data_IF_056285911541
#
_entry.id   IF_056285911541
#
_cell.length_a   1.000
_cell.length_b   1.000
_cell.length_c   1.000
_cell.angle_alpha   90.00
_cell.angle_beta   90.00
_cell.angle_gamma   90.00
#
_symmetry.space_group_name_H-M   'P 1'
#
loop_
_entity.id
_entity.type
_entity.pdbx_description
1 polymer ?
#
# COMPACT_ATOMS: atom_id res chain seq x y z
N UNK A 1 11.98 -25.53 25.96
CA UNK A 1 10.59 -24.54 26.31
C UNK A 1 10.36 -23.90 24.42
N UNK A 2 11.64 -23.32 23.73
CA UNK A 2 11.29 -22.53 22.73
C UNK A 2 10.54 -23.14 21.77
N UNK A 3 11.45 -24.41 21.26
CA UNK A 3 10.41 -25.37 20.69
C UNK A 3 9.10 -25.87 21.05
N UNK A 4 8.30 -25.69 22.33
CA UNK A 4 6.99 -25.68 22.30
C UNK A 4 6.15 -24.94 22.09
N UNK A 5 6.75 -23.52 21.75
CA UNK A 5 5.78 -22.00 21.29
C UNK A 5 5.81 -22.60 19.49
N UNK A 6 6.45 -23.00 19.14
CA UNK A 6 6.53 -23.60 17.70
C UNK A 6 5.21 -24.60 17.24
N UNK A 7 5.18 -25.59 18.31
CA UNK A 7 4.14 -26.50 18.05
C UNK A 7 2.85 -25.95 18.71
N UNK A 8 2.87 -24.27 19.55
CA UNK A 8 1.49 -23.95 19.59
C UNK A 8 1.77 -22.80 18.35
N UNK A 9 2.31 -22.73 17.20
CA UNK A 9 2.08 -21.18 16.24
C UNK A 9 2.24 -20.55 16.91
N UNK A 10 3.36 -20.22 17.75
CA UNK A 10 3.87 -18.96 18.41
C UNK A 10 5.38 -18.80 18.24
N UNK A 11 6.28 -17.30 17.36
CA UNK A 11 7.46 -17.24 17.43
C UNK A 11 8.00 -16.42 18.49
N UNK A 12 9.40 -16.59 18.87
CA UNK A 12 10.02 -15.38 19.94
C UNK A 12 10.67 -14.87 18.38
N UNK A 13 10.40 -13.51 18.44
CA UNK A 13 10.94 -12.48 17.46
C UNK A 13 12.73 -11.86 17.92
N UNK A 14 13.14 -12.46 16.98
CA UNK A 14 14.62 -11.25 17.35
C UNK A 14 15.12 -10.34 16.19
N UNK A 15 15.73 -9.41 16.42
CA UNK A 15 16.63 -8.94 17.66
C UNK A 15 14.88 -8.31 18.61
N UNK A 16 14.31 -7.64 17.97
CA UNK A 16 13.11 -6.89 18.75
C UNK A 16 11.95 -8.01 19.71
N UNK A 17 12.35 -8.31 20.76
CA UNK A 17 12.35 -9.46 21.29
C UNK A 17 10.27 -9.41 21.75
N UNK A 18 9.66 -9.76 21.01
CA UNK A 18 8.20 -9.87 20.79
C UNK A 18 7.85 -11.55 20.62
N UNK A 19 6.43 -11.57 21.25
CA UNK A 19 5.60 -13.11 20.97
C UNK A 19 5.41 -13.16 19.81
N UNK A 20 5.37 -13.63 18.36
CA UNK A 20 4.25 -13.56 17.36
C UNK A 20 3.62 -14.90 17.04
N UNK A 21 2.27 -14.26 16.58
CA UNK A 21 1.39 -15.37 16.04
C UNK A 21 1.52 -15.83 15.19
N UNK A 22 2.06 -17.34 14.55
CA UNK A 22 2.29 -17.52 12.93
C UNK A 22 1.53 -17.53 12.28
N UNK A 23 0.04 -17.72 12.59
CA UNK A 23 -0.87 -17.84 11.96
C UNK A 23 -1.59 -16.91 11.52
N UNK A 24 -1.66 -16.42 12.73
CA UNK A 24 -2.28 -14.66 12.59
C UNK A 24 -1.06 -13.29 12.04
N UNK A 25 0.12 -13.44 12.21
CA UNK A 25 1.38 -12.87 11.55
C UNK A 25 0.88 -11.36 12.47
N UNK A 26 1.40 -10.95 13.43
CA UNK A 26 0.74 -10.11 14.32
C UNK A 26 1.90 -10.55 16.07
N UNK A 27 2.14 -9.29 16.66
CA UNK A 27 2.94 -9.51 17.56
C UNK A 27 1.43 -9.49 18.60
N UNK A 28 1.74 -10.73 20.09
CA UNK A 28 0.77 -10.53 20.97
C UNK A 28 1.13 -10.06 22.09
N UNK A 29 0.46 -9.37 23.07
CA UNK A 29 0.57 -8.53 24.02
C UNK A 29 1.58 -10.10 25.46
N UNK A 30 2.25 -9.70 25.65
CA UNK A 30 3.10 -10.77 26.23
C UNK A 30 2.33 -10.69 28.05
N UNK A 31 1.28 -10.92 28.04
CA UNK A 31 0.50 -11.30 29.49
C UNK A 31 0.52 -12.03 29.01
N UNK A 32 0.39 -13.72 29.88
CA UNK A 32 0.51 -14.86 29.77
C UNK A 32 -0.83 -15.39 29.72
N UNK A 33 -1.93 -14.41 30.66
CA UNK A 33 -3.30 -14.64 30.38
C UNK A 33 -4.05 -14.61 28.89
N UNK A 34 -3.29 -13.25 28.07
CA UNK A 34 -4.07 -13.30 26.44
C UNK A 34 -3.56 -13.89 25.72
N UNK A 35 -2.20 -14.60 25.86
CA UNK A 35 -1.87 -15.49 24.45
C UNK A 35 -2.62 -16.59 24.68
N UNK A 36 -2.46 -16.96 26.02
CA UNK A 36 -3.30 -18.64 26.33
C UNK A 36 -4.39 -18.41 25.92
N UNK A 37 -5.53 -17.12 26.23
CA UNK A 37 -6.93 -17.14 25.75
C UNK A 37 -6.87 -17.09 24.21
N UNK A 38 -6.21 -15.95 23.51
CA UNK A 38 -5.80 -15.96 22.24
C UNK A 38 -5.97 -17.34 21.27
N UNK A 39 -4.79 -18.41 21.82
CA UNK A 39 -4.98 -19.86 21.74
C UNK A 39 -5.49 -20.26 21.51
N UNK A 40 -7.04 -20.05 22.73
CA UNK A 40 -8.07 -20.91 22.60
C UNK A 40 -9.22 -20.39 22.07
N UNK A 41 -9.19 -19.05 22.06
CA UNK A 41 -10.22 -18.41 20.91
C UNK A 41 -10.32 -18.80 19.54
N UNK A 42 -8.90 -18.32 19.11
CA UNK A 42 -8.88 -18.14 17.81
C UNK A 42 -8.03 -19.48 17.30
N UNK A 43 -7.48 -20.00 17.57
CA UNK A 43 -7.05 -21.18 17.53
C UNK A 43 -7.12 -22.55 17.95
N UNK A 44 -8.30 -22.43 18.79
CA UNK A 44 -8.70 -23.86 19.10
C UNK A 44 -7.52 -24.92 20.00
N UNK A 45 -6.92 -24.62 20.18
CA UNK A 45 -5.88 -24.69 21.29
C UNK A 45 -6.47 -25.62 22.68
N UNK A 46 -6.48 -26.61 23.12
CA UNK A 46 -7.26 -26.71 24.38
C UNK A 46 -6.39 -26.32 25.79
N UNK A 47 -6.93 -26.37 26.74
CA UNK A 47 -6.46 -26.05 27.87
C UNK A 47 -5.64 -26.52 28.15
N UNK A 48 -5.17 -28.06 28.01
CA UNK A 48 -4.07 -29.25 29.15
C UNK A 48 -2.94 -28.53 27.59
N UNK A 49 -2.70 -28.51 26.58
CA UNK A 49 -1.64 -27.96 25.59
C UNK A 49 -1.40 -26.61 25.84
N UNK A 50 -2.13 -26.07 26.01
CA UNK A 50 -1.68 -24.60 26.53
C UNK A 50 -0.92 -24.48 28.25
N UNK A 51 -1.20 -25.36 28.93
CA UNK A 51 -0.47 -25.47 30.46
C UNK A 51 0.68 -25.20 30.33
N UNK A 52 1.07 -24.32 31.81
CA UNK A 52 2.31 -23.59 31.76
C UNK A 52 3.00 -22.53 30.80
N UNK A 53 2.16 -22.19 29.68
CA UNK A 53 2.22 -21.17 28.81
C UNK A 53 2.77 -19.63 29.30
N UNK A 54 1.57 -19.56 30.92
CA UNK A 54 1.37 -17.88 31.60
C UNK A 54 2.58 -17.63 31.98
N UNK A 55 2.78 -19.16 32.89
CA UNK A 55 4.09 -19.15 33.62
C UNK A 55 5.32 -18.67 32.60
N UNK A 56 5.42 -18.85 32.05
CA UNK A 56 6.41 -19.16 30.69
C UNK A 56 6.34 -18.12 30.20
N UNK A 57 5.79 -17.39 29.50
CA UNK A 57 5.49 -15.98 28.81
C UNK A 57 5.79 -15.21 29.89
N UNK A 58 5.60 -14.84 31.14
CA UNK A 58 6.00 -13.75 32.53
C UNK A 58 7.26 -13.83 32.73
N UNK A 59 8.26 -15.27 32.50
CA UNK A 59 9.67 -15.37 32.88
C UNK A 59 10.36 -14.76 31.54
N UNK A 60 9.89 -14.72 30.57
CA UNK A 60 10.65 -14.15 29.54
C UNK A 60 10.52 -12.63 29.63
N UNK A 61 9.59 -11.77 30.49
CA UNK A 61 9.44 -10.43 30.34
C UNK A 61 9.92 -9.50 29.60
N UNK A 62 8.78 -9.53 28.11
CA UNK A 62 8.72 -9.01 27.02
C UNK A 62 7.86 -7.87 26.92
N UNK A 63 8.41 -7.21 26.32
CA UNK A 63 8.02 -5.81 26.38
C UNK A 63 6.52 -5.64 25.73
N UNK A 64 5.77 -4.36 25.73
CA UNK A 64 4.88 -4.18 24.93
C UNK A 64 4.97 -4.14 23.46
N UNK A 65 4.57 -4.97 22.71
CA UNK A 65 4.06 -4.86 21.34
C UNK A 65 4.23 -3.41 21.01
N UNK A 66 3.02 -2.99 21.62
CA UNK A 66 3.03 -1.04 20.87
C UNK A 66 4.07 -0.55 21.50
N UNK A 67 5.57 -1.35 22.45
CA UNK A 67 5.88 -0.06 22.74
C UNK A 67 7.53 -0.65 21.41
N UNK A 68 7.52 -1.20 21.20
CA UNK A 68 8.46 -1.89 20.48
C UNK A 68 9.13 -1.10 19.16
N UNK A 69 10.50 -0.51 19.09
CA UNK A 69 10.70 0.09 18.17
C UNK A 69 10.29 0.15 16.66
N UNK A 70 9.58 1.54 15.92
CA UNK A 70 9.10 1.50 14.32
C UNK A 70 10.33 1.10 13.90
N UNK A 71 10.55 -0.18 12.84
CA UNK A 71 12.08 0.23 11.91
C UNK A 71 11.78 1.18 10.90
N UNK A 72 13.00 1.02 10.00
CA UNK A 72 12.99 2.33 9.20
C UNK A 72 12.05 2.19 8.20
N UNK A 73 11.72 3.09 6.91
CA UNK A 73 10.73 2.49 5.75
C UNK A 73 11.68 2.06 5.15
N UNK A 74 11.05 1.14 3.71
CA UNK A 74 11.80 0.84 2.98
C UNK A 74 12.36 -0.63 3.54
N UNK A 75 12.64 -0.91 4.88
CA UNK A 75 13.35 -2.09 5.32
C UNK A 75 13.17 -3.36 4.83
N UNK A 76 13.79 -4.53 4.37
CA UNK A 76 13.17 -6.31 4.22
C UNK A 76 12.05 -6.33 4.76
N UNK A 77 11.49 -7.34 4.02
CA UNK A 77 10.15 -7.72 4.53
C UNK A 77 10.39 -8.55 6.10
N UNK A 78 9.99 -8.33 7.19
CA UNK A 78 9.78 -9.66 8.14
C UNK A 78 9.09 -10.59 7.86
N UNK A 79 9.82 -11.96 8.15
CA UNK A 79 8.60 -13.14 7.03
C UNK A 79 7.39 -13.57 7.76
N UNK A 80 7.50 -13.20 9.58
CA UNK A 80 5.76 -13.97 10.56
C UNK A 80 5.09 -12.55 10.43
N UNK A 81 5.55 -11.07 10.20
CA UNK A 81 4.16 -10.23 10.20
C UNK A 81 3.10 -10.13 8.63
N UNK A 82 2.03 -9.95 9.22
CA UNK A 82 1.21 -9.61 7.67
C UNK A 82 1.30 -8.17 7.41
N UNK A 83 1.27 -8.55 5.90
CA UNK A 83 1.47 -6.91 4.80
C UNK A 83 0.21 -6.04 5.02
N UNK A 84 -0.13 -5.42 5.38
CA UNK A 84 -1.07 -4.39 5.28
C UNK A 84 -1.52 -3.35 3.84
N UNK A 85 -2.00 -3.42 3.27
CA UNK A 85 -2.62 -2.42 1.80
C UNK A 85 -2.61 -1.04 2.74
N UNK A 86 -2.03 0.07 2.82
CA UNK A 86 -2.72 1.61 2.81
C UNK A 86 -2.10 2.50 1.75
N UNK A 87 -2.16 3.62 2.93
CA UNK A 87 -1.99 5.14 2.05
C UNK A 87 -1.29 5.67 3.56
N UNK A 88 -0.57 6.61 3.10
CA UNK A 88 -0.41 7.97 4.22
C UNK A 88 -0.69 9.25 3.16
N UNK A 89 -0.70 10.53 4.34
CA UNK A 89 -0.75 11.87 3.60
C UNK A 89 0.36 12.22 3.08
N UNK A 90 0.11 13.05 2.01
CA UNK A 90 1.60 13.51 1.39
C UNK A 90 2.31 14.49 2.30
N UNK A 91 1.44 15.23 3.40
CA UNK A 91 1.72 16.50 3.93
C UNK A 91 2.49 16.36 4.82
N UNK A 92 1.77 15.03 5.95
CA UNK A 92 2.79 15.03 7.23
C UNK A 92 3.00 13.43 7.43
N UNK A 93 3.00 12.44 6.22
CA UNK A 93 3.20 11.22 6.52
C UNK A 93 2.32 9.95 7.83
N UNK A 94 1.06 11.00 7.63
CA UNK A 94 -0.09 10.09 8.92
C UNK A 94 -0.75 9.00 7.94
N UNK A 95 -0.29 7.75 8.28
CA UNK A 95 -0.51 6.62 7.83
C UNK A 95 -1.94 5.82 7.96
N UNK A 96 -2.79 4.89 7.30
CA UNK A 96 -3.86 4.52 7.26
C UNK A 96 -3.94 3.49 6.55
N UNK A 97 -4.87 2.45 6.55
CA UNK A 97 -5.43 1.40 5.78
C UNK A 97 -6.87 1.95 5.13
N UNK A 98 -7.56 2.89 5.74
CA UNK A 98 -8.73 3.55 5.45
C UNK A 98 -8.90 5.09 4.64
N UNK A 99 -9.08 4.68 3.57
CA UNK A 99 -9.01 6.53 2.71
C UNK A 99 -9.85 7.15 3.41
N UNK A 100 -11.04 6.79 3.74
CA UNK A 100 -11.81 8.09 4.60
C UNK A 100 -11.43 8.58 5.96
N UNK A 101 -10.41 7.48 6.80
CA UNK A 101 -9.80 8.36 7.66
C UNK A 101 -8.57 9.74 7.28
N UNK A 102 -7.85 9.04 5.87
CA UNK A 102 -7.28 10.05 5.56
C UNK A 102 -8.23 11.12 4.83
N UNK A 103 -9.27 10.76 4.26
CA UNK A 103 -9.63 11.98 3.79
C UNK A 103 -10.15 13.35 4.90
N UNK A 104 -10.99 12.48 5.75
CA UNK A 104 -11.39 13.16 7.03
C UNK A 104 -10.18 14.23 7.94
N UNK A 105 -8.64 13.09 7.69
CA UNK A 105 -7.69 14.12 8.49
C UNK A 105 -7.25 14.89 7.31
N UNK A 106 -7.17 15.24 5.95
CA UNK A 106 -6.67 16.04 4.97
C UNK A 106 -7.93 17.51 5.05
N UNK A 107 -9.00 17.23 5.01
CA UNK A 107 -10.00 18.00 5.51
C UNK A 107 -10.01 19.17 6.88
N UNK A 108 -9.24 18.18 7.82
CA UNK A 108 -9.26 19.47 9.09
C UNK A 108 -8.18 19.47 9.39
N UNK A 109 -6.67 19.03 8.88
CA UNK A 109 -5.37 19.49 9.12
C UNK A 109 -4.79 20.08 7.97
N UNK A 110 -5.35 19.87 6.53
CA UNK A 110 -4.75 20.10 5.47
C UNK A 110 -5.62 20.86 4.41
N UNK A 111 -7.01 22.10 4.97
CA UNK A 111 -7.65 22.26 4.18
C UNK A 111 -7.16 23.42 2.92
N UNK A 112 -6.12 23.85 3.29
CA UNK A 112 -5.63 25.14 2.77
C UNK A 112 -5.05 24.32 1.19
N UNK A 113 -4.12 23.25 1.47
CA UNK A 113 -3.42 22.79 0.70
C UNK A 113 -4.67 22.05 -0.85
N UNK A 114 -5.37 21.87 -0.39
CA UNK A 114 -6.64 21.01 -0.84
C UNK A 114 -7.39 21.89 -2.12
N UNK A 115 -7.22 23.14 -1.02
CA UNK A 115 -7.99 24.04 -1.94
C UNK A 115 -7.24 25.16 -3.42
N UNK A 116 -5.97 24.88 -2.72
CA UNK A 116 -5.09 25.28 -4.34
C UNK A 116 -5.06 24.48 -5.11
N UNK A 117 -5.30 23.03 -4.80
CA UNK A 117 -5.12 22.12 -6.03
C UNK A 117 -6.87 21.84 -6.55
N UNK A 118 -8.25 22.40 -5.98
CA UNK A 118 -9.16 22.58 -6.56
C UNK A 118 -9.33 23.61 -7.71
N UNK A 119 -8.49 24.46 -7.32
CA UNK A 119 -8.91 25.95 -9.11
C UNK A 119 -8.25 25.07 -10.33
N UNK A 120 -8.09 24.31 -10.28
CA UNK A 120 -7.01 23.36 -11.28
C UNK A 120 -8.28 22.44 -12.05
N UNK A 121 -9.46 22.88 -12.43
CA UNK A 121 -10.51 22.61 -13.48
C UNK A 121 -10.67 20.41 -13.58
N UNK A 122 -10.54 19.98 -12.78
CA UNK A 122 -10.40 18.51 -13.01
C UNK A 122 -11.93 18.30 -12.09
N UNK A 123 -12.10 17.23 -12.91
CA UNK A 123 -13.27 16.72 -12.90
C UNK A 123 -13.40 16.39 -10.74
N UNK A 124 -14.27 16.09 -10.41
CA UNK A 124 -14.67 15.88 -8.49
C UNK A 124 -14.12 14.94 -7.89
N UNK A 125 -13.10 13.84 -8.39
CA UNK A 125 -13.16 12.37 -8.05
C UNK A 125 -11.91 12.24 -7.44
N UNK A 126 -10.86 12.95 -7.70
CA UNK A 126 -9.20 12.14 -8.05
C UNK A 126 -8.43 13.20 -6.87
N UNK A 127 -9.31 14.36 -6.01
CA UNK A 127 -8.50 15.21 -5.68
C UNK A 127 -7.62 14.49 -4.29
N UNK A 128 -8.46 13.43 -3.97
CA UNK A 128 -7.78 12.49 -2.45
C UNK A 128 -5.79 11.96 -3.17
N UNK A 129 -6.30 11.69 -4.39
CA UNK A 129 -5.08 10.61 -4.93
C UNK A 129 -3.94 11.86 -5.14
N UNK A 130 -4.35 12.95 -5.37
CA UNK A 130 -3.27 13.86 -5.55
C UNK A 130 -2.89 14.75 -3.97
N UNK A 131 -3.33 14.28 -2.75
CA UNK A 131 -2.43 14.34 -1.32
C UNK A 131 -2.50 13.09 -0.28
N UNK A 132 -2.40 12.46 -1.15
CA UNK A 132 -2.31 10.80 -0.50
C UNK A 132 -0.94 10.27 -1.25
N UNK A 133 -0.32 9.47 -0.80
CA UNK A 133 0.91 8.26 -0.84
C UNK A 133 0.14 6.96 -0.93
N UNK A 134 -0.85 6.08 -2.43
CA UNK A 134 -1.60 5.14 -2.00
C UNK A 134 -0.78 3.81 -2.24
N UNK A 135 -1.03 2.75 -2.12
CA UNK A 135 -0.67 1.31 -2.33
C UNK A 135 0.80 0.63 -1.77
N UNK A 136 0.92 1.76 -0.22
CA UNK A 136 1.92 1.74 0.45
C UNK A 136 1.52 0.10 1.02
N UNK A 137 3.14 -0.71 1.33
CA UNK A 137 3.15 -1.94 1.54
C UNK A 137 3.66 -1.58 3.48
N UNK A 138 2.57 -1.52 4.26
CA UNK A 138 2.40 -1.11 5.62
C UNK A 138 2.89 -2.62 6.27
N UNK A 139 3.82 -1.87 7.42
CA UNK A 139 3.62 -3.27 8.70
C UNK A 139 3.63 -2.46 10.33
N UNK A 140 3.35 -3.04 11.04
CA UNK A 140 3.12 -3.03 12.22
C UNK A 140 3.11 -4.21 12.92
N UNK A 141 3.62 -3.99 14.64
CA UNK A 141 3.63 -4.98 15.24
C UNK A 141 2.28 -5.87 16.04
N UNK A 142 1.67 -4.55 15.61
CA UNK A 142 -0.26 -4.54 16.20
C UNK A 142 -0.64 -4.64 15.40
N UNK A 143 -1.69 -5.60 15.04
CA UNK A 143 -3.09 -5.53 14.48
C UNK A 143 -3.68 -3.71 14.07
N UNK A 144 -4.02 -2.72 15.75
CA UNK A 144 -4.46 -1.73 15.63
C UNK A 144 -3.64 -0.10 15.92
N UNK A 145 -2.57 -0.38 15.43
CA UNK A 145 -1.08 0.50 15.62
C UNK A 145 -0.70 0.74 14.16
N UNK A 146 -1.52 0.91 12.72
CA UNK A 146 -0.70 1.73 11.99
C UNK A 146 -0.35 2.85 12.08
N UNK A 147 -0.69 3.86 12.72
CA UNK A 147 0.21 5.25 13.11
C UNK A 147 1.83 4.66 13.04
N UNK A 148 2.11 3.51 13.84
CA UNK A 148 3.50 3.13 13.86
C UNK A 148 3.93 2.38 13.31
N UNK A 149 3.32 2.09 11.89
CA UNK A 149 4.06 1.56 10.85
C UNK A 149 4.87 1.73 10.18
N UNK A 150 5.78 0.90 9.38
CA UNK A 150 6.87 1.01 8.49
C UNK A 150 6.40 1.14 7.00
N UNK A 151 7.15 1.21 6.02
CA UNK A 151 6.87 0.46 4.62
C UNK A 151 7.77 -0.55 4.39
N UNK A 152 7.52 -1.05 3.46
CA UNK A 152 8.21 -2.35 3.06
C UNK A 152 8.77 -2.73 1.96
N UNK A 153 9.94 -2.68 1.52
CA UNK A 153 9.89 -2.87 -0.19
C UNK A 153 9.37 -4.43 -0.82
N UNK A 154 8.40 -4.56 -1.25
CA UNK A 154 8.25 -6.13 -2.09
C UNK A 154 9.71 -6.36 -2.65
N UNK A 155 9.11 -7.56 -2.38
CA UNK A 155 10.70 -8.29 -2.95
C UNK A 155 10.92 -8.17 -4.58
N UNK A 156 11.58 -7.44 -4.73
CA UNK A 156 11.95 -7.28 -6.15
C UNK A 156 11.99 -5.62 -6.86
N UNK A 157 11.96 -5.19 -5.49
CA UNK A 157 12.33 -3.27 -5.84
C UNK A 157 13.46 -3.08 -5.07
N UNK A 158 14.54 -3.34 -6.07
CA UNK A 158 15.92 -2.26 -6.03
C UNK A 158 15.75 -0.85 -5.82
N UNK A 159 16.51 -0.53 -4.84
CA UNK A 159 16.31 0.84 -4.99
C UNK A 159 16.70 1.55 -6.48
N UNK A 160 15.46 2.12 -6.68
CA UNK A 160 15.78 2.71 -8.11
C UNK A 160 16.25 3.98 -7.25
N UNK A 161 17.52 4.24 -7.46
CA UNK A 161 18.77 5.14 -7.62
C UNK A 161 18.29 6.25 -8.33
N UNK A 162 17.57 7.82 -7.70
CA UNK A 162 17.01 9.04 -8.82
C UNK A 162 16.19 8.15 -9.66
N UNK A 163 14.99 8.00 -9.37
CA UNK A 163 13.80 8.24 -10.61
C UNK A 163 14.16 9.54 -10.96
N UNK A 164 14.76 9.41 -11.92
CA UNK A 164 14.32 10.23 -13.28
C UNK A 164 12.92 10.03 -13.78
N UNK A 165 12.00 10.82 -13.74
CA UNK A 165 10.82 10.62 -14.15
C UNK A 165 10.96 9.65 -15.37
N UNK A 166 10.39 8.33 -15.71
CA UNK A 166 10.48 7.83 -17.02
C UNK A 166 9.50 8.34 -17.87
N UNK A 167 9.92 8.50 -19.15
CA UNK A 167 9.70 10.08 -19.69
C UNK A 167 8.35 9.30 -20.12
N UNK A 168 7.74 10.58 -20.33
CA UNK A 168 6.30 10.13 -20.64
C UNK A 168 6.02 10.11 -22.30
N UNK A 169 7.02 9.17 -22.56
CA UNK A 169 6.86 8.91 -24.43
C UNK A 169 7.35 7.49 -24.51
N UNK A 170 7.18 6.56 -23.65
CA UNK A 170 7.38 5.28 -23.88
C UNK A 170 5.79 4.55 -23.49
N UNK A 171 4.97 4.93 -24.38
CA UNK A 171 3.45 4.07 -24.62
C UNK A 171 3.82 2.56 -24.75
N UNK A 172 3.28 1.98 -24.58
CA UNK A 172 3.57 0.67 -24.92
C UNK A 172 3.63 0.09 -26.78
N UNK A 173 4.14 -0.49 -26.86
CA UNK A 173 4.10 -0.60 -28.55
C UNK A 173 3.53 -0.49 -29.13
N UNK A 174 1.80 -1.20 -28.76
CA UNK A 174 0.78 -1.49 -29.61
C UNK A 174 0.46 0.16 -29.26
N UNK A 175 0.32 0.55 -28.89
CA UNK A 175 -0.12 2.37 -28.74
C UNK A 175 0.89 3.43 -30.03
N UNK A 176 2.13 2.76 -29.67
CA UNK A 176 2.78 3.10 -30.76
C UNK A 176 3.04 3.57 -32.47
N UNK A 177 2.78 1.45 -32.56
CA UNK A 177 1.92 1.10 -33.69
C UNK A 177 0.98 1.59 -34.19
N UNK A 178 -0.19 1.76 -33.21
CA UNK A 178 -1.09 2.59 -33.43
C UNK A 178 -1.24 4.13 -34.23
N UNK A 179 -0.69 4.37 -33.43
CA UNK A 179 -0.16 6.19 -33.65
C UNK A 179 0.51 6.05 -35.26
N UNK A 180 1.60 5.41 -35.10
CA UNK A 180 2.00 5.52 -36.59
C UNK A 180 1.06 4.93 -37.88
N UNK A 181 0.21 3.85 -37.67
CA UNK A 181 -0.74 3.60 -38.74
C UNK A 181 -1.33 4.74 -38.70
N UNK A 182 -2.23 5.49 -37.88
CA UNK A 182 -2.94 6.50 -38.20
C UNK A 182 -2.65 7.33 -38.56
N UNK A 183 -1.14 7.99 -38.09
CA UNK A 183 -0.41 9.28 -39.21
C UNK A 183 -0.58 8.74 -40.65
N UNK A 184 0.04 7.78 -40.37
CA UNK A 184 0.31 7.15 -42.11
C UNK A 184 -1.12 7.14 -43.02
N UNK A 185 -2.18 6.87 -42.18
CA UNK A 185 -3.53 6.87 -43.00
C UNK A 185 -4.03 8.45 -43.05
N UNK A 186 -3.47 9.27 -42.32
CA UNK A 186 -4.14 11.15 -42.52
C UNK A 186 -3.10 11.69 -43.34
N UNK A 187 -1.61 10.92 -43.55
CA UNK A 187 -1.16 11.21 -44.86
C UNK A 187 -1.40 11.08 -46.15
N UNK A 188 -1.86 9.97 -46.34
CA UNK A 188 -2.39 9.52 -47.73
C UNK A 188 -3.63 10.41 -47.99
N UNK A 189 -4.86 10.74 -47.00
CA UNK A 189 -5.87 11.13 -46.61
C UNK A 189 -5.43 12.66 -47.07
N UNK A 190 -4.36 13.21 -47.02
CA UNK A 190 -3.83 14.37 -47.47
C UNK A 190 -3.52 14.76 -48.23
N UNK A 191 -2.82 14.16 -48.76
CA UNK A 191 -2.08 13.49 -50.39
C UNK A 191 -3.16 13.07 -51.46
N UNK A 192 -3.95 12.89 -51.13
CA UNK A 192 -5.29 12.24 -52.33
C UNK A 192 -6.51 13.30 -52.08
N UNK A 193 -6.39 14.29 -51.11
CA UNK A 193 -6.79 15.95 -51.21
C UNK A 193 -6.60 16.70 -51.87
N UNK A 194 -5.40 16.91 -52.00
CA UNK A 194 -3.96 17.48 -52.29
C UNK A 194 -4.41 17.48 -53.56
N UNK A 195 -4.30 16.32 -54.25
CA UNK A 195 -4.50 15.68 -55.65
C UNK A 195 -6.42 15.83 -56.48
N UNK A 196 -6.75 16.42 -55.53
CA UNK A 196 -8.29 15.97 -55.76
C UNK A 196 -8.83 17.75 -55.88
N UNK A 197 -7.89 18.64 -55.24
CA UNK A 197 -8.02 20.18 -55.12
C UNK A 197 -8.31 21.13 -56.64
N UNK A 198 -8.44 20.13 -57.69
CA UNK A 198 -8.98 21.19 -58.64
C UNK A 198 -10.34 20.68 -58.87
N UNK A 199 -11.10 20.92 -58.12
CA UNK A 199 -12.71 21.07 -58.13
C UNK A 199 -13.43 21.14 -57.36
N UNK A 200 -14.53 21.75 -57.14
CA UNK A 200 -15.69 22.23 -56.01
C UNK A 200 -15.59 21.42 -54.49
N UNK A 201 -15.79 22.12 -53.73
CA UNK A 201 -16.05 21.43 -52.38
C UNK A 201 -17.32 21.24 -52.18
N UNK A 202 -18.12 20.03 -51.07
CA UNK A 202 -19.11 19.96 -50.61
C UNK A 202 -18.54 19.58 -48.89
N UNK A 203 -19.53 20.54 -48.97
CA UNK A 203 -19.58 20.42 -47.16
C UNK A 203 -20.15 19.57 -46.39
N UNK A 204 -19.22 18.59 -45.47
CA UNK A 204 -19.00 17.14 -44.98
C UNK A 204 -19.12 17.14 -43.37
N UNK A 205 -20.09 17.34 -42.89
CA UNK A 205 -20.36 17.07 -41.37
C UNK A 205 -20.19 15.77 -40.69
N UNK A 206 -18.96 15.82 -39.85
CA UNK A 206 -18.96 14.64 -39.08
C UNK A 206 -19.86 15.01 -37.40
N UNK A 207 -20.84 14.31 -37.06
CA UNK A 207 -20.97 13.89 -36.22
C UNK A 207 -20.38 12.96 -35.36
N UNK A 208 -19.24 12.36 -34.43
CA UNK A 208 -18.76 11.60 -33.79
C UNK A 208 -19.35 11.63 -32.50
N UNK A 209 -20.44 9.91 -32.54
CA UNK A 209 -20.87 9.52 -31.31
C UNK A 209 -19.89 8.43 -30.78
N UNK A 210 -19.43 9.29 -29.35
CA UNK A 210 -19.05 8.26 -28.24
C UNK A 210 -19.66 9.06 -27.15
#
# INVERSE_FOLDING_TARGET
MIEQLDRLGLHLNQPERAILCIQCKFALKADGGRIARHLGERHGISKLARRGLGPFMRSLRLPDPEKLPVRSDGSSPHPRLRIQQGAACRHCGLRSTGLEVLSRHLKKFHSQDIQHSRGRGFPRSHWLQDHILDRLSLWTWTVSNIGRSWTVRPYGEQPQGSHTPATIYQAPDAIQVFAKELYAREQQYLSQQEHHSSGTIPLGIWRVRL
#
